data_IF_514977012645
#
_entry.id   IF_514977012645
#
_cell.length_a   1.000
_cell.length_b   1.000
_cell.length_c   1.000
_cell.angle_alpha   90.00
_cell.angle_beta   90.00
_cell.angle_gamma   90.00
#
_symmetry.space_group_name_H-M   'P 1'
#
loop_
_entity.id
_entity.type
_entity.pdbx_description
1 polymer ?
#
# COMPACT_ATOMS: atom_id res chain seq x y z
N UNK A 1 -24.78 -5.11 -8.37
CA UNK A 1 -23.03 -5.11 -8.53
C UNK A 1 -22.91 -4.07 -7.44
N UNK A 2 -22.78 -4.52 -6.08
CA UNK A 2 -21.93 -3.47 -5.00
C UNK A 2 -20.77 -3.22 -5.76
N UNK A 3 -20.39 -1.72 -5.94
CA UNK A 3 -19.49 -1.28 -5.73
C UNK A 3 -18.05 -1.34 -4.36
N UNK A 4 -17.79 -2.40 -3.82
CA UNK A 4 -17.33 -2.68 -2.98
C UNK A 4 -15.78 -1.43 -2.90
N UNK A 5 -15.79 -0.67 -2.59
CA UNK A 5 -14.66 0.54 -2.15
C UNK A 5 -13.80 -0.10 -0.89
N UNK A 6 -12.80 -0.37 -1.06
CA UNK A 6 -11.44 -0.91 -0.65
C UNK A 6 -10.52 0.15 0.32
N UNK A 7 -10.25 0.03 1.60
CA UNK A 7 -9.67 0.95 2.35
C UNK A 7 -8.41 0.44 2.87
N UNK A 8 -7.44 1.32 2.75
CA UNK A 8 -6.39 1.26 2.96
C UNK A 8 -6.10 1.01 4.66
N UNK A 9 -5.43 0.20 5.08
CA UNK A 9 -4.86 0.10 6.50
C UNK A 9 -3.05 -0.40 6.74
N UNK A 10 -2.91 0.30 7.61
CA UNK A 10 -1.14 -0.54 8.14
C UNK A 10 -1.21 -0.85 9.50
N UNK A 11 -0.27 -1.89 8.99
CA UNK A 11 0.06 -2.65 10.28
C UNK A 11 1.68 -1.82 10.97
N UNK A 12 1.58 -1.95 12.52
CA UNK A 12 2.51 -1.05 13.16
C UNK A 12 3.94 -1.07 12.55
N UNK A 13 4.19 -2.31 11.76
CA UNK A 13 5.45 -2.74 11.10
C UNK A 13 5.53 -1.97 10.26
N UNK A 14 4.86 -2.20 9.18
CA UNK A 14 4.55 -0.58 7.85
C UNK A 14 4.31 0.87 8.73
N UNK A 15 4.01 1.17 9.54
CA UNK A 15 3.97 2.16 9.83
C UNK A 15 5.33 2.35 10.34
N UNK A 16 6.36 1.90 11.10
CA UNK A 16 7.44 1.70 11.96
C UNK A 16 8.83 2.28 10.30
N UNK A 17 7.65 1.51 9.15
CA UNK A 17 8.82 1.08 7.89
C UNK A 17 8.64 2.49 7.29
N UNK A 18 6.99 2.83 7.29
CA UNK A 18 7.48 4.13 6.48
C UNK A 18 7.96 5.30 7.33
N UNK A 19 7.92 5.43 8.42
CA UNK A 19 8.54 6.68 9.56
C UNK A 19 10.36 6.43 9.18
N UNK A 20 10.96 5.42 9.41
CA UNK A 20 12.38 5.05 8.90
C UNK A 20 12.84 6.12 7.34
N UNK A 21 11.61 5.40 6.58
CA UNK A 21 12.20 5.39 4.89
C UNK A 21 11.66 7.29 4.77
N UNK A 22 10.56 7.86 6.22
CA UNK A 22 10.79 9.19 5.34
C UNK A 22 11.88 9.89 6.05
N UNK A 23 12.26 9.35 7.27
CA UNK A 23 13.86 9.45 7.41
C UNK A 23 15.19 9.57 6.88
N UNK A 24 15.43 8.72 6.43
CA UNK A 24 16.25 8.53 5.38
C UNK A 24 16.38 9.02 4.10
N UNK A 25 14.65 8.94 3.13
CA UNK A 25 14.77 9.26 2.11
C UNK A 25 13.44 9.83 1.96
N UNK A 26 12.81 11.48 2.46
CA UNK A 26 11.60 12.10 2.43
C UNK A 26 11.36 11.97 0.94
N UNK A 27 11.60 12.00 -0.10
CA UNK A 27 11.15 11.93 -1.30
C UNK A 27 10.54 10.73 -1.93
N UNK A 28 11.09 9.27 -1.65
CA UNK A 28 10.70 8.58 -1.84
C UNK A 28 9.30 7.76 -1.12
N UNK A 29 9.12 8.60 0.20
CA UNK A 29 7.67 8.58 1.00
C UNK A 29 7.10 9.39 0.88
N UNK A 30 7.17 10.20 0.28
CA UNK A 30 6.06 11.14 -0.25
C UNK A 30 5.53 10.54 -1.63
N UNK A 31 6.55 9.81 -1.92
CA UNK A 31 5.62 9.19 -3.63
C UNK A 31 5.19 8.05 -3.25
N UNK A 32 5.43 7.44 -2.51
CA UNK A 32 4.52 5.84 -1.70
C UNK A 32 3.15 6.32 -1.31
N UNK A 33 3.38 7.35 -0.08
CA UNK A 33 1.92 8.04 -0.04
C UNK A 33 1.28 8.35 -0.63
N UNK A 34 1.71 9.59 -1.77
CA UNK A 34 0.81 9.44 -2.80
C UNK A 34 0.35 8.35 -3.55
N UNK A 35 1.31 7.94 -4.14
CA UNK A 35 0.85 6.87 -4.53
C UNK A 35 -0.53 5.69 -3.84
N UNK A 36 -0.36 5.33 -2.94
CA UNK A 36 -0.83 4.80 -2.21
C UNK A 36 -2.67 5.02 -2.24
N UNK A 37 -2.40 6.66 -1.92
CA UNK A 37 -4.27 7.67 -1.67
C UNK A 37 -4.68 7.81 -3.27
N UNK A 38 -3.79 7.68 -4.08
CA UNK A 38 -4.45 7.73 -5.56
C UNK A 38 -4.76 6.77 -5.84
N UNK A 39 -4.05 5.03 -5.65
CA UNK A 39 -4.33 4.20 -6.09
C UNK A 39 -5.02 3.11 -5.61
N UNK A 40 -5.31 3.27 -4.28
CA UNK A 40 -5.55 2.18 -3.30
C UNK A 40 -6.98 2.55 -2.84
N UNK A 41 -6.91 3.81 -2.53
CA UNK A 41 -7.69 4.15 -1.42
C UNK A 41 -8.95 4.86 -2.89
N UNK A 42 -10.39 4.23 -2.30
CA UNK A 42 -11.04 4.39 -3.00
C UNK A 42 -11.79 3.48 -4.34
N UNK A 43 -10.50 2.74 -4.08
CA UNK A 43 -10.11 1.53 -5.56
C UNK A 43 -11.74 0.43 -5.57
N UNK A 44 -12.18 -0.24 -6.44
CA UNK A 44 -12.82 -1.34 -6.90
C UNK A 44 -11.99 -2.67 -6.79
N UNK A 45 -10.47 -2.07 -7.72
CA UNK A 45 -9.92 -3.42 -7.49
C UNK A 45 -9.01 -3.42 -7.33
N UNK A 46 -8.19 -3.37 -5.96
CA UNK A 46 -6.76 -3.40 -5.52
C UNK A 46 -6.13 -4.31 -6.08
N UNK A 47 -6.12 -5.35 -6.89
CA UNK A 47 -5.38 -6.37 -7.53
C UNK A 47 -4.98 -6.01 -8.29
N UNK A 48 -5.37 -5.14 -9.31
CA UNK A 48 -5.54 -4.61 -10.81
C UNK A 48 -3.85 -4.18 -10.81
N UNK A 49 -3.63 -3.49 -9.85
CA UNK A 49 -2.16 -2.82 -9.93
C UNK A 49 -1.02 -3.46 -9.23
N UNK A 50 -1.43 -4.67 -8.65
CA UNK A 50 -0.57 -5.61 -7.64
C UNK A 50 -0.09 -7.00 -8.49
N UNK A 51 0.94 -7.41 -7.68
CA UNK A 51 1.31 -8.56 -8.38
C UNK A 51 1.31 -9.57 -6.79
N UNK A 52 1.02 -10.47 -7.50
CA UNK A 52 0.52 -11.62 -6.14
C UNK A 52 1.84 -12.22 -5.95
N UNK A 53 2.04 -11.84 -4.96
CA UNK A 53 3.39 -12.53 -3.63
C UNK A 53 3.54 -14.39 -4.18
N UNK A 54 4.60 -14.40 -4.28
CA UNK A 54 5.53 -16.09 -4.93
C UNK A 54 6.24 -16.50 -3.78
N UNK A 55 6.22 -17.93 -3.49
CA UNK A 55 7.32 -18.66 -2.94
C UNK A 55 6.98 -18.55 -1.26
N UNK A 56 7.57 -18.82 -0.26
CA UNK A 56 7.37 -18.45 1.30
C UNK A 56 6.26 -16.89 1.40
N UNK A 57 5.76 -16.19 1.02
CA UNK A 57 4.87 -15.24 1.30
C UNK A 57 3.77 -15.64 0.24
N UNK A 58 3.45 -16.30 -0.69
CA UNK A 58 2.13 -16.82 -1.59
C UNK A 58 0.76 -16.96 -0.64
N UNK A 59 0.67 -17.20 0.59
CA UNK A 59 -0.20 -17.30 1.40
C UNK A 59 -0.20 -15.56 2.41
N UNK A 60 0.22 -14.67 2.33
CA UNK A 60 0.13 -13.37 2.82
C UNK A 60 -0.92 -12.17 2.24
#
# INVERSE_FOLDING_TARGET
MENQIYEVKFTESAEKDLKKLSKTNKAIAKLIKKWILENLIGTQNPKQRGKALTGNLKEL
#
